data_IF_401414466458
#
_entry.id   IF_401414466458
#
_cell.length_a   1.000
_cell.length_b   1.000
_cell.length_c   1.000
_cell.angle_alpha   90.00
_cell.angle_beta   90.00
_cell.angle_gamma   90.00
#
_symmetry.space_group_name_H-M   'P 1'
#
loop_
_entity.id
_entity.type
_entity.pdbx_description
1 polymer ?
#
# COMPACT_ATOMS: atom_id res chain seq x y z
N UNK A 1 -24.77 5.88 40.10
CA UNK A 1 -25.91 5.56 39.05
C UNK A 1 -26.08 5.92 37.75
N UNK A 2 -26.06 5.07 36.76
CA UNK A 2 -26.58 5.46 35.46
C UNK A 2 -25.34 6.25 34.88
N UNK A 3 -24.83 5.26 33.52
CA UNK A 3 -25.62 4.16 32.84
C UNK A 3 -24.50 4.08 31.26
N UNK A 4 -24.56 2.50 31.40
CA UNK A 4 -23.42 2.38 30.33
C UNK A 4 -24.17 2.32 29.29
N UNK A 5 -23.46 3.26 28.22
CA UNK A 5 -23.93 3.42 26.77
C UNK A 5 -23.19 2.48 26.12
N UNK A 6 -23.73 0.88 25.45
CA UNK A 6 -23.37 0.11 24.52
C UNK A 6 -23.22 0.63 23.10
N UNK A 7 -21.69 0.77 22.89
CA UNK A 7 -21.50 0.95 21.93
C UNK A 7 -21.51 -0.16 20.50
N UNK A 8 -22.78 -0.10 19.73
CA UNK A 8 -23.52 -1.06 18.64
C UNK A 8 -22.37 -1.27 18.00
N UNK A 9 -21.60 -2.77 17.97
CA UNK A 9 -20.76 -3.55 17.39
C UNK A 9 -21.26 -3.76 16.04
N UNK A 10 -20.23 -3.31 14.98
CA UNK A 10 -21.12 -3.77 13.52
C UNK A 10 -20.99 -5.03 12.81
N UNK A 11 -22.64 -5.41 12.45
CA UNK A 11 -22.76 -6.52 11.75
C UNK A 11 -22.19 -7.05 11.31
N UNK A 12 -21.60 -8.21 11.49
CA UNK A 12 -20.52 -9.45 10.48
C UNK A 12 -21.62 -9.50 9.38
N UNK A 13 -21.12 -9.07 8.14
CA UNK A 13 -21.89 -9.41 7.09
C UNK A 13 -21.48 -11.24 6.75
N UNK A 14 -22.87 -11.40 6.71
CA UNK A 14 -22.82 -12.73 6.30
C UNK A 14 -22.03 -13.31 5.12
N UNK A 15 -21.61 -14.76 5.48
CA UNK A 15 -20.69 -15.65 4.30
C UNK A 15 -21.92 -15.87 3.31
N UNK A 16 -21.68 -15.61 2.13
CA UNK A 16 -21.98 -16.04 0.86
C UNK A 16 -21.59 -17.20 0.97
N UNK A 17 -22.55 -18.47 0.87
CA UNK A 17 -22.12 -19.54 0.60
C UNK A 17 -22.11 -19.66 -0.60
N UNK A 18 -20.76 -19.67 -1.23
CA UNK A 18 -20.97 -19.67 -3.36
C UNK A 18 -21.22 -21.59 -3.18
N UNK A 19 -22.34 -21.64 -3.32
CA UNK A 19 -22.46 -22.62 -3.89
C UNK A 19 -21.88 -22.81 -5.23
N UNK A 20 -20.89 -23.95 -5.38
CA UNK A 20 -19.97 -24.40 -6.51
C UNK A 20 -21.02 -24.82 -7.59
N UNK A 21 -21.42 -24.57 -8.63
CA UNK A 21 -22.10 -25.39 -9.89
C UNK A 21 -20.87 -25.33 -11.03
N UNK A 22 -20.19 -26.36 -11.11
CA UNK A 22 -19.33 -26.56 -12.21
C UNK A 22 -20.50 -27.22 -13.37
N UNK A 23 -20.33 -26.27 -14.35
CA UNK A 23 -21.23 -27.12 -15.62
C UNK A 23 -20.23 -26.93 -16.65
N UNK A 24 -19.38 -28.26 -16.76
CA UNK A 24 -18.53 -28.71 -17.99
C UNK A 24 -19.02 -28.42 -19.45
N UNK A 25 -19.27 -27.43 -20.27
CA UNK A 25 -18.94 -27.87 -22.12
C UNK A 25 -18.13 -27.56 -22.71
N UNK A 26 -17.25 -28.99 -23.49
CA UNK A 26 -16.36 -28.83 -23.83
C UNK A 26 -16.80 -28.97 -25.50
N UNK A 27 -16.46 -27.70 -25.52
CA UNK A 27 -16.02 -27.60 -27.88
C UNK A 27 -16.38 -26.24 -28.13
N UNK A 28 -14.90 -25.22 -28.24
CA UNK A 28 -14.91 -24.78 -28.77
C UNK A 28 -13.27 -24.56 -29.63
N UNK A 29 -13.19 -25.12 -31.08
CA UNK A 29 -12.41 -25.02 -31.56
C UNK A 29 -12.10 -23.68 -32.66
N UNK A 30 -10.64 -22.78 -32.15
CA UNK A 30 -10.59 -21.72 -33.03
C UNK A 30 -11.49 -20.53 -32.71
N UNK A 31 -11.43 -19.54 -31.68
CA UNK A 31 -11.34 -18.29 -31.74
C UNK A 31 -10.87 -18.32 -29.68
N UNK A 32 -9.57 -18.13 -29.35
CA UNK A 32 -9.17 -17.72 -27.99
C UNK A 32 -10.31 -17.18 -27.26
N UNK A 33 -10.66 -17.81 -25.95
CA UNK A 33 -11.09 -16.50 -24.89
C UNK A 33 -9.73 -16.39 -24.56
N UNK A 34 -8.75 -15.23 -24.70
CA UNK A 34 -7.90 -14.40 -23.67
C UNK A 34 -8.31 -14.10 -22.54
N UNK A 35 -9.37 -15.33 -21.65
CA UNK A 35 -10.21 -14.31 -20.35
C UNK A 35 -8.67 -14.34 -19.32
N UNK A 36 -8.45 -13.71 -19.37
CA UNK A 36 -7.60 -13.13 -18.02
C UNK A 36 -8.21 -13.19 -17.08
N UNK A 37 -7.93 -14.81 -16.23
CA UNK A 37 -8.56 -14.97 -14.86
C UNK A 37 -7.36 -14.70 -14.22
N UNK A 38 -7.62 -13.61 -13.79
CA UNK A 38 -7.37 -12.77 -12.36
C UNK A 38 -5.77 -12.61 -12.20
N UNK A 39 -5.00 -11.78 -13.11
CA UNK A 39 -3.66 -10.56 -12.69
C UNK A 39 -4.02 -9.78 -11.35
N UNK A 40 -4.08 -10.33 -10.55
CA UNK A 40 -3.69 -9.76 -9.02
C UNK A 40 -2.45 -9.04 -8.93
N UNK A 41 -2.68 -8.06 -10.13
CA UNK A 41 -1.59 -7.05 -9.80
C UNK A 41 -0.51 -6.73 -8.77
N UNK A 42 0.51 -7.42 -8.38
CA UNK A 42 1.14 -7.38 -6.79
C UNK A 42 0.77 -5.82 -7.08
N UNK A 43 0.34 -4.94 -5.99
CA UNK A 43 0.31 -3.47 -5.73
C UNK A 43 1.83 -3.46 -5.04
N UNK A 44 3.25 -3.26 -5.63
CA UNK A 44 4.27 -2.67 -5.22
C UNK A 44 4.22 -1.44 -4.25
N UNK A 45 3.60 -1.59 -3.16
CA UNK A 45 3.62 -0.13 -2.63
C UNK A 45 5.04 0.37 -2.02
N UNK A 46 5.77 0.96 -2.96
CA UNK A 46 7.52 1.61 -2.14
C UNK A 46 6.80 2.38 -1.17
N UNK A 47 6.19 2.53 -0.15
CA UNK A 47 6.30 3.85 0.58
C UNK A 47 7.32 4.16 1.12
N UNK A 48 7.48 5.47 0.48
CA UNK A 48 8.17 6.27 0.77
C UNK A 48 7.84 7.10 2.61
N UNK A 49 9.55 6.82 2.92
CA UNK A 49 8.73 7.98 4.32
C UNK A 49 10.07 8.68 4.83
N UNK A 50 9.66 9.69 5.64
CA UNK A 50 9.99 11.06 6.26
C UNK A 50 11.33 10.26 7.52
N UNK A 51 12.63 10.14 7.41
CA UNK A 51 13.26 9.95 8.99
C UNK A 51 13.51 10.97 9.14
N UNK A 52 12.72 11.20 10.46
CA UNK A 52 12.78 12.65 11.19
C UNK A 52 13.37 12.37 12.74
N UNK A 53 14.33 13.02 12.72
CA UNK A 53 15.23 13.47 14.46
C UNK A 53 14.19 13.52 15.47
N UNK A 54 14.06 12.53 16.20
CA UNK A 54 13.69 12.68 18.03
C UNK A 54 13.85 14.03 18.57
N UNK A 55 14.86 14.32 18.88
CA UNK A 55 15.79 15.43 19.42
C UNK A 55 14.98 16.99 18.50
N UNK A 56 15.09 16.74 17.43
CA UNK A 56 14.82 18.36 17.01
C UNK A 56 13.46 18.27 15.72
N UNK A 57 13.13 17.01 15.57
CA UNK A 57 11.87 17.23 15.09
C UNK A 57 12.59 17.63 13.23
N UNK A 58 13.79 17.39 12.90
CA UNK A 58 13.91 17.87 11.50
C UNK A 58 14.05 16.45 10.72
N UNK A 59 14.08 16.50 9.40
CA UNK A 59 13.89 15.15 8.81
C UNK A 59 15.51 14.83 7.95
N UNK A 60 15.57 14.00 8.03
CA UNK A 60 17.02 13.29 7.46
C UNK A 60 16.39 14.08 5.63
N UNK A 61 17.32 14.31 5.02
CA UNK A 61 17.45 15.19 3.89
C UNK A 61 19.02 14.86 2.89
N UNK A 62 18.56 15.28 1.45
CA UNK A 62 20.15 15.22 0.71
C UNK A 62 20.36 16.28 0.19
N UNK A 63 21.96 17.01 0.84
CA UNK A 63 22.51 18.24 0.21
C UNK A 63 21.44 18.57 -1.26
N UNK A 64 21.32 20.10 -1.48
CA UNK A 64 21.73 20.27 -2.92
C UNK A 64 20.75 19.42 -4.27
N UNK A 65 19.64 18.71 -3.19
CA UNK A 65 19.15 17.77 -4.21
C UNK A 65 19.85 16.53 -4.92
N UNK A 66 20.48 16.06 -4.56
CA UNK A 66 21.40 15.45 -5.16
C UNK A 66 20.90 14.00 -5.68
N UNK A 67 21.02 13.54 -7.18
CA UNK A 67 20.79 12.28 -7.47
C UNK A 67 21.62 11.21 -7.82
N UNK A 68 22.65 11.55 -7.71
CA UNK A 68 23.85 10.74 -7.62
C UNK A 68 24.63 9.98 -6.44
N UNK A 69 25.92 8.86 -6.74
CA UNK A 69 26.04 7.80 -5.40
C UNK A 69 26.63 9.62 -4.97
N UNK A 70 27.48 9.34 -3.40
CA UNK A 70 27.84 10.59 -3.18
C UNK A 70 27.42 11.73 -2.78
N UNK A 71 26.11 11.60 -2.44
CA UNK A 71 25.06 12.88 -2.11
C UNK A 71 25.40 12.82 -0.53
N UNK A 72 25.80 14.19 -0.55
CA UNK A 72 26.00 14.55 1.44
C UNK A 72 24.52 14.55 2.15
N UNK A 73 24.04 13.47 2.82
CA UNK A 73 23.64 13.79 3.58
C UNK A 73 23.37 14.53 4.49
N UNK A 74 22.02 15.18 5.14
CA UNK A 74 22.09 16.46 6.26
C UNK A 74 21.13 16.05 6.94
N UNK A 75 20.70 16.97 8.28
CA UNK A 75 19.33 17.23 8.74
C UNK A 75 18.78 18.29 8.22
N UNK A 76 17.69 18.70 8.23
CA UNK A 76 17.01 19.70 7.58
C UNK A 76 15.43 19.84 7.89
N UNK A 77 14.59 20.94 7.88
CA UNK A 77 13.44 21.36 7.94
C UNK A 77 12.74 20.75 7.06
N UNK A 78 11.53 19.49 7.84
CA UNK A 78 10.85 18.34 6.74
C UNK A 78 9.67 18.84 6.02
N UNK A 79 10.02 19.07 4.71
CA UNK A 79 9.50 20.19 3.61
C UNK A 79 8.86 18.37 2.77
N UNK A 80 7.82 18.98 2.00
CA UNK A 80 7.41 18.09 1.02
C UNK A 80 8.36 18.43 -0.30
N UNK A 81 9.62 17.35 -0.56
CA UNK A 81 10.42 17.49 -1.68
C UNK A 81 11.15 15.88 -0.90
N UNK A 82 11.14 15.32 -2.46
CA UNK A 82 11.43 13.76 -2.81
C UNK A 82 12.81 14.11 -2.22
N UNK A 83 13.63 14.44 -2.35
CA UNK A 83 15.37 14.46 -1.40
C UNK A 83 15.17 13.87 0.33
N UNK A 84 13.89 14.10 1.12
CA UNK A 84 13.71 13.83 1.73
C UNK A 84 12.75 12.56 1.86
N UNK A 85 12.38 11.72 1.12
CA UNK A 85 11.37 10.59 0.69
C UNK A 85 12.88 9.30 0.55
N UNK A 86 12.37 8.66 1.90
CA UNK A 86 13.52 6.99 2.04
C UNK A 86 12.72 6.23 1.63
N UNK A 87 13.00 5.05 1.39
CA UNK A 87 12.65 3.74 1.37
C UNK A 87 13.39 3.03 2.41
N UNK A 88 12.81 2.50 3.43
CA UNK A 88 13.57 1.26 4.22
C UNK A 88 13.33 0.10 3.67
N UNK A 89 14.17 -0.73 3.05
CA UNK A 89 14.57 -2.22 2.71
C UNK A 89 14.77 -2.80 3.88
#
# INVERSE_FOLDING_TARGET
MNGGSLVRLPKIIRSQSFRRLAITSLLVLGLSPFFQLGQFAKAESSSFVKIKNRNWGKCLNLQSNATQNGGLPNVWDCVSHPDQEWKIE
#
